data_IF_003763812041
#
_entry.id   IF_003763812041
#
_cell.length_a   1.000
_cell.length_b   1.000
_cell.length_c   1.000
_cell.angle_alpha   90.00
_cell.angle_beta   90.00
_cell.angle_gamma   90.00
#
_symmetry.space_group_name_H-M   'P 1'
#
loop_
_entity.id
_entity.type
_entity.pdbx_description
1 polymer ?
#
# COMPACT_ATOMS: atom_id res chain seq x y z
N UNK A 1 2.13 24.71 12.13
CA UNK A 1 0.60 24.48 11.94
C UNK A 1 0.18 23.96 11.10
N UNK A 2 -0.23 23.16 11.59
CA UNK A 2 -0.54 21.43 9.87
C UNK A 2 -1.47 20.55 10.33
N UNK A 3 -2.52 20.86 10.84
CA UNK A 3 -3.01 19.57 11.96
C UNK A 3 -3.32 17.99 10.12
N UNK A 4 -2.71 17.23 10.24
CA UNK A 4 -3.07 16.27 9.96
C UNK A 4 -4.98 16.10 9.90
N UNK A 5 -5.20 16.62 8.81
CA UNK A 5 -6.74 15.76 8.69
C UNK A 5 -6.74 13.95 8.58
N UNK A 6 -6.49 13.62 9.89
CA UNK A 6 -6.73 12.13 9.82
C UNK A 6 -8.22 12.05 9.72
N UNK A 7 -8.63 10.91 9.19
CA UNK A 7 -10.20 10.76 9.12
C UNK A 7 -10.37 10.11 10.53
N UNK A 8 -11.67 10.68 11.12
CA UNK A 8 -12.14 9.44 12.56
C UNK A 8 -12.60 8.46 11.97
N UNK A 9 -12.35 7.39 12.62
CA UNK A 9 -11.91 6.04 12.32
C UNK A 9 -13.21 5.74 13.26
N UNK A 10 -14.11 5.06 12.75
CA UNK A 10 -15.61 4.29 13.81
C UNK A 10 -15.00 3.67 14.72
N UNK A 11 -15.00 3.65 16.35
CA UNK A 11 -13.97 2.40 17.12
C UNK A 11 -12.76 2.94 17.41
N UNK A 12 -12.67 3.75 16.88
CA UNK A 12 -10.54 4.68 17.28
C UNK A 12 -9.73 3.46 16.78
N UNK A 13 -8.35 4.08 17.14
CA UNK A 13 -7.39 3.61 16.60
C UNK A 13 -7.06 3.58 15.21
N UNK A 14 -5.39 3.42 14.89
CA UNK A 14 -5.14 3.91 13.33
C UNK A 14 -4.22 2.89 13.08
N UNK A 15 -5.00 1.04 13.34
CA UNK A 15 -4.85 0.20 13.02
C UNK A 15 -5.77 -0.47 12.06
N UNK A 16 -5.68 -1.64 11.15
CA UNK A 16 -6.30 -2.47 10.57
C UNK A 16 -5.94 -3.77 9.84
N UNK A 17 -6.53 -4.35 8.99
CA UNK A 17 -5.80 -5.57 8.33
C UNK A 17 -5.57 -4.86 6.85
N UNK A 18 -4.80 -3.98 6.52
CA UNK A 18 -3.61 -3.99 5.49
C UNK A 18 -4.05 -4.89 4.66
N UNK A 19 -4.24 -4.46 3.17
CA UNK A 19 -4.88 -5.81 1.69
C UNK A 19 -3.29 -5.69 1.37
N UNK A 20 -2.89 -6.52 0.83
CA UNK A 20 -1.38 -6.88 0.36
C UNK A 20 -1.66 -7.34 -1.18
N UNK A 21 -2.75 -8.36 -1.07
CA UNK A 21 -3.22 -8.77 -2.36
C UNK A 21 -4.33 -9.39 -2.72
N UNK A 22 -5.17 -8.74 -3.83
CA UNK A 22 -6.25 -9.35 -3.86
C UNK A 22 -6.19 -10.58 -5.16
N UNK A 23 -7.12 -11.54 -5.06
CA UNK A 23 -6.62 -12.53 -6.29
C UNK A 23 -7.77 -12.20 -7.23
N UNK A 24 -7.79 -12.25 -8.48
CA UNK A 24 -8.62 -11.93 -9.92
C UNK A 24 -10.06 -12.49 -9.58
N UNK A 25 -11.13 -12.34 -10.06
CA UNK A 25 -12.51 -12.70 -9.30
C UNK A 25 -12.66 -13.50 -7.77
N UNK A 26 -11.92 -13.19 -7.07
CA UNK A 26 -12.29 -13.03 -5.72
C UNK A 26 -13.65 -12.28 -5.46
N UNK A 27 -14.11 -12.69 -3.76
CA UNK A 27 -15.26 -11.78 -3.47
C UNK A 27 -14.46 -10.35 -3.28
N UNK A 28 -13.29 -10.61 -2.78
CA UNK A 28 -12.35 -9.31 -2.49
C UNK A 28 -12.27 -8.34 -3.72
N UNK A 29 -12.09 -8.55 -4.22
CA UNK A 29 -11.83 -8.08 -5.88
C UNK A 29 -13.42 -7.30 -6.39
N UNK A 30 -14.53 -8.52 -6.13
CA UNK A 30 -15.72 -7.94 -6.41
C UNK A 30 -16.04 -6.68 -5.72
N UNK A 31 -15.43 -6.87 -3.95
CA UNK A 31 -16.06 -5.98 -3.43
C UNK A 31 -15.34 -4.76 -3.77
N UNK A 32 -14.03 -4.56 -4.89
CA UNK A 32 -13.35 -2.96 -5.11
C UNK A 32 -12.08 -3.10 -3.95
N UNK A 33 -11.65 -4.09 -3.07
CA UNK A 33 -11.18 -4.12 -2.23
C UNK A 33 -9.29 -3.76 -3.26
N UNK A 34 -8.46 -2.56 -2.95
CA UNK A 34 -7.19 -2.50 -3.65
C UNK A 34 -6.55 -2.51 -2.91
N UNK A 35 -4.92 -3.80 -3.37
CA UNK A 35 -4.30 -4.04 -3.09
C UNK A 35 -3.22 -2.72 -2.24
N UNK A 36 -2.72 -2.95 -0.96
CA UNK A 36 -1.90 -1.83 -0.66
C UNK A 36 -2.29 -0.41 -0.43
N UNK A 37 -3.47 0.10 -0.68
CA UNK A 37 -4.11 1.25 -0.29
C UNK A 37 -5.07 0.76 0.65
N UNK A 38 -5.78 -0.34 0.77
CA UNK A 38 -7.15 -0.64 1.72
C UNK A 38 -6.95 -1.30 3.32
N UNK A 39 -6.82 -0.72 4.31
CA UNK A 39 -7.28 -1.46 5.40
C UNK A 39 -8.69 -1.54 5.66
N UNK A 40 -8.78 -2.82 6.19
CA UNK A 40 -9.82 -3.47 6.52
C UNK A 40 -9.80 -3.01 8.20
N UNK A 41 -11.10 -2.02 8.23
CA UNK A 41 -10.64 -1.30 10.01
C UNK A 41 -12.12 -1.97 10.42
N UNK A 42 -13.47 -2.06 10.02
CA UNK A 42 -14.12 -3.18 10.90
C UNK A 42 -14.96 -3.94 9.96
N UNK A 43 -15.59 -5.00 10.36
CA UNK A 43 -16.55 -6.14 9.51
C UNK A 43 -17.71 -5.98 10.53
N UNK A 44 -18.94 -5.58 9.86
CA UNK A 44 -20.43 -4.66 10.20
C UNK A 44 -20.29 -3.90 11.19
N UNK A 45 -20.27 -4.03 12.31
CA UNK A 45 -20.27 -2.93 13.34
C UNK A 45 -18.89 -3.53 14.29
N UNK A 46 -18.38 -4.89 13.75
CA UNK A 46 -17.32 -4.85 15.18
C UNK A 46 -15.82 -3.82 14.56
N UNK A 47 -15.18 -3.38 15.28
CA UNK A 47 -13.88 -2.61 15.08
C UNK A 47 -12.65 -4.01 14.97
N UNK A 48 -12.08 -3.89 14.11
CA UNK A 48 -11.20 -4.79 13.93
C UNK A 48 -9.23 -4.20 14.23
N UNK A 49 -9.14 -3.82 15.79
CA UNK A 49 -8.16 -3.11 15.89
C UNK A 49 -7.34 -4.04 16.99
N UNK A 50 -7.03 -5.56 16.57
CA UNK A 50 -6.42 -6.16 17.10
C UNK A 50 -6.09 -7.48 16.06
N UNK A 51 -4.63 -8.18 16.38
CA UNK A 51 -4.59 -9.55 14.97
C UNK A 51 -5.22 -10.44 15.98
N UNK A 52 -6.08 -10.88 15.51
CA UNK A 52 -6.98 -11.74 16.31
C UNK A 52 -7.93 -12.87 15.60
N UNK A 53 -7.97 -14.11 15.25
CA UNK A 53 -8.94 -14.83 14.82
C UNK A 53 -10.53 -13.95 14.10
N UNK A 54 -11.04 -13.27 14.77
CA UNK A 54 -11.78 -12.06 14.49
C UNK A 54 -12.55 -11.99 13.28
N UNK A 55 -11.66 -11.61 12.42
CA UNK A 55 -12.12 -11.52 10.94
C UNK A 55 -12.29 -12.74 10.17
N UNK A 56 -11.41 -13.98 10.42
CA UNK A 56 -11.30 -15.07 9.95
C UNK A 56 -12.81 -15.88 10.42
N UNK A 57 -13.23 -15.78 11.67
CA UNK A 57 -14.48 -16.35 12.16
C UNK A 57 -15.53 -15.63 11.65
N UNK A 58 -15.69 -14.53 11.84
CA UNK A 58 -16.95 -14.16 11.00
C UNK A 58 -17.17 -13.86 9.58
N UNK A 59 -16.27 -13.93 8.78
CA UNK A 59 -16.63 -14.51 7.34
C UNK A 59 -16.62 -15.61 7.09
N UNK A 60 -16.30 -16.34 8.22
CA UNK A 60 -16.56 -18.26 8.00
C UNK A 60 -18.34 -18.42 8.72
N UNK A 61 -18.85 -17.48 9.50
CA UNK A 61 -20.01 -17.89 10.00
C UNK A 61 -21.14 -16.96 8.86
N UNK A 62 -20.41 -16.28 7.74
CA UNK A 62 -20.95 -15.51 6.99
C UNK A 62 -21.14 -15.69 5.63
N UNK A 63 -20.87 -17.41 5.21
CA UNK A 63 -20.12 -17.61 4.21
C UNK A 63 -21.50 -17.64 3.12
N UNK A 64 -21.34 -17.27 1.60
CA UNK A 64 -22.25 -16.89 0.79
C UNK A 64 -23.45 -15.88 1.44
N UNK A 65 -23.20 -14.98 2.63
CA UNK A 65 -23.93 -14.02 2.88
C UNK A 65 -23.35 -12.70 2.66
N UNK A 66 -23.85 -11.70 2.04
CA UNK A 66 -22.90 -10.72 2.42
C UNK A 66 -22.71 -9.68 3.59
N UNK A 67 -22.06 -9.56 3.99
CA UNK A 67 -21.05 -8.59 4.84
C UNK A 67 -20.96 -7.19 4.88
N UNK A 68 -21.00 -6.46 5.38
CA UNK A 68 -20.40 -4.96 5.39
C UNK A 68 -19.01 -4.68 6.00
N UNK A 69 -18.31 -4.13 5.17
CA UNK A 69 -17.32 -4.11 5.85
C UNK A 69 -16.31 -2.37 5.55
N UNK A 70 -15.90 -1.51 6.67
CA UNK A 70 -15.58 -0.28 6.47
C UNK A 70 -13.92 -0.92 5.91
N UNK A 71 -13.52 0.05 4.80
CA UNK A 71 -12.66 0.29 4.29
C UNK A 71 -11.65 1.91 4.12
N UNK A 72 -10.72 1.78 5.18
CA UNK A 72 -9.72 3.09 4.75
C UNK A 72 -8.76 3.19 3.42
N UNK A 73 -8.66 4.12 2.51
CA UNK A 73 -7.92 4.20 1.78
C UNK A 73 -6.70 5.13 1.97
N UNK A 74 -5.56 4.52 2.30
CA UNK A 74 -4.45 5.09 2.32
C UNK A 74 -4.11 6.54 0.66
N UNK A 75 -4.49 5.81 -0.26
CA UNK A 75 -4.56 6.83 -1.62
C UNK A 75 -5.59 8.01 -1.50
N UNK A 76 -6.60 7.57 -1.05
CA UNK A 76 -7.64 8.45 -0.99
C UNK A 76 -7.91 9.48 0.40
N UNK A 77 -7.09 8.68 1.51
CA UNK A 77 -7.22 8.99 2.84
C UNK A 77 -8.47 9.35 3.30
N UNK A 78 -9.50 8.21 2.47
CA UNK A 78 -11.33 8.22 2.87
C UNK A 78 -11.54 6.89 3.44
N UNK A 79 -12.44 7.01 4.04
CA UNK A 79 -13.29 5.64 4.79
C UNK A 79 -14.57 5.34 3.81
N UNK A 80 -14.50 3.69 3.58
CA UNK A 80 -15.78 3.72 2.19
C UNK A 80 -16.23 2.61 3.51
N UNK A 81 -17.43 2.22 3.04
CA UNK A 81 -18.03 0.92 3.15
C UNK A 81 -18.14 0.37 2.14
N UNK A 82 -17.86 -1.02 2.29
CA UNK A 82 -18.51 -1.92 0.98
C UNK A 82 -18.85 -3.21 1.35
N UNK A 83 -19.61 -4.10 0.45
CA UNK A 83 -20.32 -5.10 0.41
C UNK A 83 -19.75 -6.14 0.19
N UNK A 84 -18.79 -7.39 1.00
CA UNK A 84 -18.30 -8.22 0.26
C UNK A 84 -19.05 -9.53 0.72
N UNK A 85 -19.27 -11.00 0.17
CA UNK A 85 -19.68 -12.23 0.11
C UNK A 85 -18.79 -13.15 0.08
N UNK A 86 -17.88 -13.41 1.46
CA UNK A 86 -17.09 -14.24 1.54
C UNK A 86 -17.81 -15.81 0.62
N UNK A 87 -17.25 -16.19 0.16
CA UNK A 87 -17.49 -17.81 -0.66
C UNK A 87 -16.23 -18.73 -0.73
N UNK A 88 -17.37 -20.05 -0.95
CA UNK A 88 -16.12 -20.83 -0.81
C UNK A 88 -16.27 -21.69 -2.46
N UNK A 89 -17.01 -20.58 -2.92
CA UNK A 89 -17.42 -21.72 -4.52
C UNK A 89 -16.42 -20.70 -6.18
N UNK A 90 -15.63 -19.57 -5.20
CA UNK A 90 -15.12 -18.95 -6.43
C UNK A 90 -13.82 -19.66 -6.99
N UNK A 91 -13.60 -20.76 -6.31
CA UNK A 91 -12.20 -21.49 -7.40
C UNK A 91 -10.43 -21.11 -6.73
N UNK A 92 -10.43 -20.32 -6.06
CA UNK A 92 -8.87 -19.48 -5.40
C UNK A 92 -8.85 -20.19 -3.78
N UNK A 93 -7.96 -19.31 -3.42
CA UNK A 93 -7.44 -19.67 -1.82
C UNK A 93 -8.14 -18.56 -0.79
N UNK A 94 -8.47 -19.13 0.17
CA UNK A 94 -9.64 -18.20 1.03
C UNK A 94 -10.91 -17.82 0.73
N UNK A 95 -11.62 -17.47 2.20
CA UNK A 95 -13.27 -16.57 1.44
C UNK A 95 -13.36 -15.30 1.16
N UNK A 96 -12.12 -14.62 1.01
CA UNK A 96 -12.28 -13.87 0.14
C UNK A 96 -11.17 -13.68 -0.68
N UNK A 97 -10.44 -14.84 -1.13
CA UNK A 97 -9.47 -14.19 -2.17
C UNK A 97 -8.14 -13.15 -1.73
N UNK A 98 -7.92 -12.48 -0.18
CA UNK A 98 -7.14 -11.73 0.16
C UNK A 98 -6.21 -12.10 0.69
N UNK A 99 -5.07 -11.49 0.55
CA UNK A 99 -3.81 -11.56 1.63
C UNK A 99 -3.78 -10.40 2.03
N UNK A 100 -3.94 -10.55 4.22
CA UNK A 100 -3.66 -9.29 4.34
C UNK A 100 -2.65 -9.61 6.20
N UNK A 101 -2.65 -8.00 6.42
CA UNK A 101 -1.61 -8.10 7.69
C UNK A 101 -2.15 -7.29 8.99
N UNK A 102 -2.01 -7.84 9.90
CA UNK A 102 -2.50 -6.31 10.82
C UNK A 102 -1.59 -5.51 11.09
N UNK A 103 -1.60 -4.10 10.85
CA UNK A 103 -0.94 -2.92 10.82
C UNK A 103 -1.75 -1.44 10.85
N UNK A 104 -0.76 -0.34 11.85
CA UNK A 104 -1.29 0.61 11.46
C UNK A 104 -1.38 0.97 10.02
N UNK A 105 -2.30 2.02 9.65
CA UNK A 105 -2.30 2.54 8.23
C UNK A 105 -1.57 4.39 8.49
N UNK A 106 -1.55 4.72 10.11
CA UNK A 106 -0.53 6.02 10.45
C UNK A 106 0.54 5.85 9.87
N UNK A 107 1.34 6.66 8.50
CA UNK A 107 2.27 6.71 8.04
C UNK A 107 2.46 5.90 7.21
N UNK A 108 1.60 4.91 6.86
CA UNK A 108 1.53 4.14 5.35
C UNK A 108 2.19 4.64 4.24
N UNK A 109 1.46 5.46 4.29
CA UNK A 109 2.28 6.47 2.81
C UNK A 109 3.22 7.22 2.73
N UNK A 110 3.72 7.07 3.78
CA UNK A 110 5.31 7.78 4.08
C UNK A 110 6.32 6.63 4.01
N UNK A 111 6.13 5.33 4.08
CA UNK A 111 6.59 4.14 4.18
C UNK A 111 6.82 3.31 2.92
N UNK A 112 7.80 4.16 1.64
CA UNK A 112 7.23 3.89 0.03
C UNK A 112 8.16 4.19 -0.38
N UNK A 113 9.80 3.65 -0.78
CA UNK A 113 10.55 3.54 -1.74
C UNK A 113 10.33 3.70 -3.09
N UNK A 114 10.58 5.11 -3.91
CA UNK A 114 10.36 4.43 -5.26
C UNK A 114 11.58 4.26 -5.90
N UNK A 115 11.68 3.10 -6.97
CA UNK A 115 12.48 2.73 -7.77
C UNK A 115 12.66 3.54 -9.07
N UNK A 116 14.40 4.37 -9.26
CA UNK A 116 14.40 5.09 -9.86
C UNK A 116 15.15 4.79 -11.20
N UNK A 117 16.49 4.96 -10.91
CA UNK A 117 17.20 4.33 -12.43
C UNK A 117 17.58 2.45 -11.94
N UNK A 118 17.40 1.61 -12.74
CA UNK A 118 18.01 0.35 -12.43
C UNK A 118 18.71 -0.01 -13.66
N UNK A 119 20.70 -0.48 -12.89
CA UNK A 119 21.20 -0.62 -13.59
C UNK A 119 21.13 -2.21 -14.76
N UNK A 120 21.51 -2.37 -15.54
CA UNK A 120 21.52 -3.83 -16.72
C UNK A 120 22.62 -4.64 -15.80
N UNK A 121 21.78 -5.81 -15.91
CA UNK A 121 22.22 -7.23 -14.87
C UNK A 121 22.70 -6.52 -13.75
N UNK A 122 22.14 -6.14 -12.97
CA UNK A 122 22.22 -5.67 -11.53
C UNK A 122 21.55 -6.59 -10.69
N UNK A 123 21.33 -6.94 -9.06
CA UNK A 123 20.63 -7.49 -8.76
C UNK A 123 18.85 -6.75 -8.92
N UNK A 124 18.85 -5.54 -8.96
CA UNK A 124 17.23 -5.15 -9.05
C UNK A 124 16.84 -5.62 -10.35
N UNK A 125 17.86 -5.66 -11.60
CA UNK A 125 17.54 -5.66 -12.51
C UNK A 125 16.83 -6.98 -13.09
N UNK A 126 17.53 -8.21 -12.21
CA UNK A 126 17.48 -9.59 -12.18
C UNK A 126 16.25 -9.66 -11.08
N UNK A 127 15.77 -9.29 -10.26
CA UNK A 127 14.61 -9.20 -9.78
C UNK A 127 13.53 -8.72 -10.43
N UNK A 128 13.61 -7.84 -11.91
CA UNK A 128 12.49 -7.17 -11.85
C UNK A 128 12.10 -6.05 -11.71
N UNK A 129 12.83 -5.71 -10.92
CA UNK A 129 11.97 -4.06 -10.64
C UNK A 129 11.98 -3.34 -11.80
N UNK A 130 11.57 -2.68 -11.86
CA UNK A 130 11.16 -1.86 -13.45
C UNK A 130 11.17 -0.36 -13.21
N UNK A 131 12.22 0.58 -13.87
CA UNK A 131 12.46 2.08 -13.39
C UNK A 131 10.99 2.95 -13.28
N UNK A 132 11.34 3.48 -12.49
CA UNK A 132 10.02 5.01 -12.09
C UNK A 132 8.69 4.64 -12.16
N UNK A 133 8.27 3.17 -11.98
CA UNK A 133 7.03 2.47 -11.82
C UNK A 133 6.73 2.29 -11.39
N UNK A 134 8.02 0.92 -10.34
CA UNK A 134 7.91 0.23 -9.16
C UNK A 134 8.47 1.27 -7.68
N UNK A 135 7.34 1.05 -6.96
CA UNK A 135 7.39 1.33 -5.19
C UNK A 135 7.70 0.75 -4.30
N UNK A 136 8.92 0.67 -4.00
CA UNK A 136 8.63 -0.72 -2.86
C UNK A 136 8.26 0.01 -1.63
N UNK A 137 6.79 -1.31 -1.12
CA UNK A 137 5.98 -0.62 0.09
C UNK A 137 5.90 -1.55 1.16
N UNK A 138 6.80 -2.84 1.10
CA UNK A 138 6.90 -3.48 2.37
C UNK A 138 7.98 -4.19 1.99
N UNK A 139 8.21 -5.26 3.07
CA UNK A 139 9.02 -6.60 2.90
C UNK A 139 8.39 -7.45 4.29
N UNK A 140 8.51 -8.39 4.35
CA UNK A 140 7.75 -9.34 5.38
C UNK A 140 8.45 -8.87 6.74
N UNK A 141 9.34 -8.16 6.71
CA UNK A 141 9.85 -7.54 8.62
C UNK A 141 9.01 -6.19 8.31
N UNK A 142 8.76 -5.58 9.59
CA UNK A 142 7.77 -4.63 9.72
C UNK A 142 8.79 -3.61 9.30
N UNK A 143 8.39 -2.09 8.58
CA UNK A 143 9.36 -1.46 8.10
C UNK A 143 8.61 0.16 8.89
N UNK A 144 9.74 0.91 9.88
CA UNK A 144 8.48 2.25 10.41
C UNK A 144 9.16 3.63 9.75
N UNK A 145 10.62 3.38 9.60
CA UNK A 145 11.62 4.42 9.16
C UNK A 145 12.45 4.13 7.84
N UNK A 146 12.99 5.51 7.05
CA UNK A 146 13.58 5.17 5.87
C UNK A 146 14.96 4.42 5.85
N UNK A 147 15.18 4.33 6.70
CA UNK A 147 16.39 3.88 7.14
C UNK A 147 16.59 2.09 7.25
N UNK A 148 14.78 1.82 7.96
CA UNK A 148 14.56 0.29 7.91
C UNK A 148 15.20 -0.72 6.66
N UNK A 149 14.90 0.04 5.54
CA UNK A 149 14.89 -0.67 4.11
C UNK A 149 16.62 -0.68 4.03
N UNK A 150 17.25 0.32 4.23
CA UNK A 150 18.88 0.19 3.71
C UNK A 150 19.70 -0.71 4.44
N UNK A 151 19.08 -0.60 5.87
CA UNK A 151 19.64 -1.48 7.44
C UNK A 151 19.34 -3.03 6.68
N UNK A 152 18.06 -3.48 5.98
CA UNK A 152 17.60 -4.31 5.44
C UNK A 152 18.63 -5.09 4.92
N UNK A 153 18.43 -4.24 3.53
CA UNK A 153 19.58 -4.85 2.45
C UNK A 153 20.99 -4.96 3.05
N UNK A 154 21.27 -4.44 3.54
CA UNK A 154 22.62 -4.47 4.15
C UNK A 154 23.10 -5.93 5.01
N UNK A 155 21.86 -6.19 5.67
CA UNK A 155 21.82 -7.46 6.90
C UNK A 155 21.26 -8.82 5.30
N UNK A 156 21.13 -8.59 4.64
CA UNK A 156 20.43 -9.23 3.46
C UNK A 156 21.74 -9.44 2.11
N UNK A 157 22.90 -8.90 3.04
CA UNK A 157 24.05 -8.77 1.69
C UNK A 157 23.99 -10.78 1.60
N UNK A 158 24.12 -11.00 0.20
CA UNK A 158 23.94 -12.45 -0.35
C UNK A 158 22.88 -13.53 -0.46
N UNK A 159 21.86 -12.58 0.73
CA UNK A 159 20.65 -13.64 0.71
C UNK A 159 19.32 -13.11 0.19
N UNK A 160 18.06 -14.55 -0.38
CA UNK A 160 17.35 -13.76 -0.93
C UNK A 160 16.38 -12.93 0.14
N UNK A 161 15.65 -11.64 -0.53
CA UNK A 161 15.03 -10.61 0.11
C UNK A 161 14.03 -10.45 -0.49
N UNK A 162 12.48 -11.15 0.16
CA UNK A 162 11.03 -10.84 0.06
C UNK A 162 10.86 -9.18 0.05
N UNK A 163 10.65 -8.38 -1.66
CA UNK A 163 9.62 -7.33 -1.67
C UNK A 163 8.15 -7.08 -1.93
N UNK A 164 7.53 -6.45 -1.23
CA UNK A 164 6.63 -6.29 -1.53
C UNK A 164 6.36 -5.19 -2.07
N UNK A 165 5.82 -4.71 -3.87
CA UNK A 165 6.19 -4.11 -4.80
C UNK A 165 4.83 -3.30 -5.94
N UNK A 166 4.52 -2.28 -5.59
CA UNK A 166 3.31 -1.70 -5.99
C UNK A 166 4.00 -1.18 -7.33
N UNK A 167 3.17 -1.55 -9.02
CA UNK A 167 3.65 -0.74 -9.81
C UNK A 167 2.35 0.22 -10.58
N UNK A 168 2.78 1.33 -11.00
CA UNK A 168 2.00 1.92 -11.55
C UNK A 168 1.15 1.88 -12.52
N UNK A 169 1.75 1.08 -13.43
CA UNK A 169 1.52 1.18 -14.90
C UNK A 169 0.72 -0.43 -14.85
N UNK A 170 0.53 -1.26 -13.99
CA UNK A 170 -0.41 -2.49 -13.64
C UNK A 170 -1.68 -1.59 -12.35
N UNK A 171 -1.46 -0.79 -11.82
CA UNK A 171 -2.08 -0.29 -10.67
C UNK A 171 -2.18 -1.37 -9.69
N UNK A 172 -1.01 -2.42 -9.70
CA UNK A 172 -1.12 -3.87 -8.77
C UNK A 172 0.25 -4.24 -7.99
N UNK A 173 -0.08 -5.00 -6.85
CA UNK A 173 1.18 -5.58 -5.91
C UNK A 173 1.63 -6.59 -6.35
N UNK A 174 3.07 -6.63 -6.39
CA UNK A 174 3.74 -7.82 -6.62
C UNK A 174 4.46 -8.42 -5.55
N UNK A 175 5.29 -9.58 -5.24
CA UNK A 175 6.15 -9.72 -4.53
C UNK A 175 7.22 -9.94 -5.66
N UNK A 176 8.77 -9.26 -4.97
CA UNK A 176 9.80 -9.46 -5.77
C UNK A 176 10.64 -10.30 -4.54
N UNK A 177 11.68 -11.18 -5.18
CA UNK A 177 12.44 -11.38 -4.39
C UNK A 177 13.93 -11.01 -4.91
N UNK A 178 14.82 -10.35 -4.09
CA UNK A 178 15.52 -9.95 -4.59
C UNK A 178 17.00 -10.23 -3.76
N UNK A 179 18.14 -10.40 -4.50
CA UNK A 179 19.47 -10.85 -3.62
C UNK A 179 20.41 -9.95 -3.93
N UNK A 180 20.54 -8.62 -2.70
CA UNK A 180 21.18 -7.74 -2.53
C UNK A 180 22.65 -8.33 -2.77
N UNK A 181 23.61 -7.66 -3.55
CA UNK A 181 25.24 -8.10 -3.51
C UNK A 181 26.22 -6.74 -4.12
N UNK A 182 26.74 -6.33 -3.09
CA UNK A 182 27.86 -5.29 -3.20
C UNK A 182 28.29 -6.21 -4.05
N UNK A 183 29.41 -6.83 -4.57
CA UNK A 183 30.46 -7.59 -5.28
C UNK A 183 29.99 -7.87 -7.12
N UNK A 184 28.24 -7.24 -7.46
CA UNK A 184 28.15 -7.26 -8.56
C UNK A 184 28.63 -6.39 -9.84
N UNK A 185 29.53 -6.22 -9.43
CA UNK A 185 30.90 -5.12 -10.62
C UNK A 185 30.06 -3.43 -10.71
N UNK A 186 28.59 -3.05 -9.82
CA UNK A 186 28.57 -1.67 -10.45
C UNK A 186 28.18 -1.02 -8.83
N UNK A 187 27.64 0.32 -8.43
CA UNK A 187 27.33 0.64 -7.49
C UNK A 187 26.50 0.39 -6.99
N UNK A 188 26.55 0.35 -5.10
CA UNK A 188 25.91 -0.34 -4.47
C UNK A 188 25.41 -1.70 -3.68
N UNK A 189 24.58 -2.42 -3.26
CA UNK A 189 24.40 -3.68 -3.86
C UNK A 189 22.75 -4.08 -4.21
N UNK A 190 22.26 -3.00 -4.45
CA UNK A 190 21.08 -3.27 -5.39
C UNK A 190 21.50 -2.95 -6.89
N UNK A 191 21.96 -2.11 -7.15
CA UNK A 191 22.20 -1.21 -8.45
C UNK A 191 21.00 -0.99 -9.33
N UNK A 192 20.33 -0.21 -8.63
CA UNK A 192 19.09 0.53 -8.73
C UNK A 192 19.32 2.25 -7.34
N UNK A 193 19.08 3.15 -8.19
CA UNK A 193 18.21 4.73 -7.10
C UNK A 193 16.90 4.09 -6.84
N UNK A 194 16.74 4.75 -5.34
CA UNK A 194 15.84 4.64 -4.44
C UNK A 194 15.67 6.16 -4.26
N UNK A 195 14.64 6.78 -4.39
CA UNK A 195 14.15 7.69 -4.08
C UNK A 195 12.87 7.88 -2.56
N UNK A 196 13.33 8.71 -1.96
CA UNK A 196 12.41 8.61 -0.65
C UNK A 196 11.50 9.67 -0.37
N UNK A 197 10.42 9.91 -0.05
CA UNK A 197 10.15 11.44 0.88
C UNK A 197 8.76 11.80 0.05
N UNK A 198 8.87 13.01 0.14
CA UNK A 198 7.23 13.36 -0.48
C UNK A 198 7.38 13.60 -2.20
N UNK A 199 8.08 13.60 -2.90
CA UNK A 199 8.41 13.32 -4.34
C UNK A 199 8.14 12.27 -4.73
N UNK A 200 8.42 10.69 -4.08
CA UNK A 200 8.45 9.80 -4.20
C UNK A 200 7.63 8.92 -3.61
N UNK A 201 6.76 9.97 -3.10
CA UNK A 201 5.26 8.55 -2.87
C UNK A 201 4.26 8.67 -3.82
N UNK A 202 3.80 7.41 -3.70
CA UNK A 202 2.51 6.63 -5.08
C UNK A 202 1.62 8.06 -5.05
N UNK A 203 1.62 8.05 -6.56
CA UNK A 203 0.68 8.99 -6.73
C UNK A 203 -1.02 8.74 -6.25
N UNK A 204 -1.24 9.72 -5.68
CA UNK A 204 -2.63 9.66 -5.52
C UNK A 204 -4.11 9.62 -5.93
N UNK A 205 -3.59 10.38 -6.79
CA UNK A 205 -4.99 10.93 -8.28
C UNK A 205 -4.10 10.67 -9.54
N UNK A 206 -4.38 10.87 -10.72
CA UNK A 206 -4.50 11.06 -11.60
C UNK A 206 -4.47 12.70 -11.78
N UNK A 207 -3.61 12.95 -11.99
CA UNK A 207 -3.18 14.73 -12.21
C UNK A 207 -4.33 14.99 -13.34
N UNK A 208 -5.38 15.95 -12.32
CA UNK A 208 -6.76 16.25 -12.85
C UNK A 208 -5.94 17.38 -13.71
N UNK A 209 -5.20 17.63 -14.87
CA UNK A 209 -4.56 18.57 -15.44
C UNK A 209 -5.93 19.69 -15.85
N UNK A 210 -5.61 21.37 -14.81
CA UNK A 210 -6.37 22.19 -14.92
C UNK A 210 -7.25 22.80 -14.07
N UNK A 211 -7.20 22.23 -12.67
CA UNK A 211 -7.63 22.94 -11.38
C UNK A 211 -6.70 24.08 -11.28
N UNK A 212 -6.59 24.81 -11.78
CA UNK A 212 -5.81 26.14 -11.42
C UNK A 212 -5.85 26.11 -9.64
N UNK A 213 -4.89 25.88 -8.80
CA UNK A 213 -4.94 26.15 -7.14
C UNK A 213 -4.63 27.87 -7.04
N UNK A 214 -6.51 28.38 -6.68
CA UNK A 214 -6.30 29.21 -6.25
C UNK A 214 -5.88 29.67 -4.99
N UNK A 215 -5.00 30.11 -4.74
CA UNK A 215 -4.09 30.20 -3.31
C UNK A 215 -5.14 30.85 -2.56
N UNK A 216 -6.25 30.93 -1.20
CA UNK A 216 -6.40 31.80 -0.26
C UNK A 216 -5.49 33.17 -0.27
N UNK A 217 -5.80 34.22 -0.52
CA UNK A 217 -5.35 35.52 0.14
C UNK A 217 -5.20 36.10 -1.00
N UNK A 218 -5.59 36.08 -2.45
CA UNK A 218 -5.39 37.37 -3.29
C UNK A 218 -7.01 38.05 -4.12
N UNK A 219 -7.27 39.07 -2.68
CA UNK A 219 -8.13 40.07 -3.01
C UNK A 219 -7.74 41.11 -3.97
N UNK A 220 -8.66 40.83 -4.99
CA UNK A 220 -8.48 42.10 -6.21
C UNK A 220 -8.63 43.21 -5.60
N UNK A 221 -7.52 43.91 -5.71
CA UNK A 221 -7.38 45.56 -5.19
C UNK A 221 -8.33 46.27 -6.96
N UNK A 222 -9.64 46.88 -5.95
CA UNK A 222 -9.98 48.01 -7.45
C UNK A 222 -9.32 48.90 -7.82
N UNK A 223 -9.72 49.03 -9.18
CA UNK A 223 -9.01 50.45 -9.47
C UNK A 223 -9.65 51.57 -8.97
N UNK A 224 -8.13 52.63 -8.38
CA UNK A 224 -8.21 53.79 -7.97
C UNK A 224 -9.00 54.53 -9.38
N UNK A 225 -9.66 55.69 -9.62
CA UNK A 225 -9.93 56.59 -9.95
C UNK A 225 -9.48 57.90 -8.78
#
# INVERSE_FOLDING_TARGET
MGGSQSVEIPGGGTEGYHVLRVQENSPGHRAGLEPFFDFIVSINELRLNKDNDTLKDLLKTNVEKPVKMMVYSSKTLELRETSVTPSNMWGGQGLLGVSIRFCSFEGANENVWHVLEVEPNSPAALAGLRPHSDYIIGTDTVMNESEDLFSLIETHEGKPLKLYVYNTDTDNCREVVITPNSAWGGDGSLGCGIGYGYLHRIPTKPFEEGKKISLPGQVPGAPMS
#
